data_IF_935963194437
#
_entry.id   IF_935963194437
#
_cell.length_a   1.000
_cell.length_b   1.000
_cell.length_c   1.000
_cell.angle_alpha   90.00
_cell.angle_beta   90.00
_cell.angle_gamma   90.00
#
_symmetry.space_group_name_H-M   'P 1'
#
loop_
_entity.id
_entity.type
_entity.pdbx_description
1 polymer ?
#
# COMPACT_ATOMS: atom_id res chain seq x y z
N UNK A 1 11.86 -9.70 13.03
CA UNK A 1 11.24 -8.65 12.38
C UNK A 1 9.46 -8.56 12.26
N UNK A 2 9.12 -7.07 12.69
CA UNK A 2 8.00 -7.53 12.57
C UNK A 2 6.92 -8.30 11.54
N UNK A 3 6.05 -8.65 11.57
CA UNK A 3 5.11 -9.52 10.40
C UNK A 3 4.69 -7.85 9.50
N UNK A 4 5.10 -7.60 8.29
CA UNK A 4 4.39 -6.81 7.15
C UNK A 4 5.85 -5.79 7.16
N UNK A 5 6.51 -5.87 7.98
CA UNK A 5 7.65 -4.74 7.94
C UNK A 5 8.80 -5.51 7.37
N UNK A 6 9.84 -4.90 6.57
CA UNK A 6 10.51 -4.80 5.77
C UNK A 6 12.01 -4.02 5.95
N UNK A 7 12.70 -4.40 6.63
CA UNK A 7 14.26 -3.92 6.58
C UNK A 7 14.76 -3.25 5.20
N UNK A 8 14.83 -1.79 4.56
CA UNK A 8 15.07 -1.33 2.96
C UNK A 8 17.00 -1.25 3.67
N UNK A 9 17.25 -0.54 4.48
CA UNK A 9 18.53 -0.25 4.75
C UNK A 9 18.79 0.18 5.78
N UNK A 10 20.24 0.23 6.03
CA UNK A 10 21.03 0.56 7.22
C UNK A 10 22.20 0.89 7.45
N UNK A 11 22.09 2.51 7.59
CA UNK A 11 23.38 3.33 7.14
C UNK A 11 24.01 4.54 8.56
N UNK A 12 25.22 3.89 8.01
CA UNK A 12 26.01 4.77 9.52
C UNK A 12 26.48 5.96 9.16
N UNK A 13 26.23 7.19 10.03
CA UNK A 13 26.79 8.58 10.01
C UNK A 13 27.43 8.57 11.63
N UNK A 14 28.69 8.93 11.33
CA UNK A 14 29.32 9.18 10.14
C UNK A 14 29.81 7.62 9.60
N UNK A 15 30.06 7.61 8.20
CA UNK A 15 30.86 6.80 7.40
C UNK A 15 31.85 5.94 7.82
N UNK A 16 33.05 6.76 8.35
CA UNK A 16 34.12 6.43 8.86
C UNK A 16 34.30 7.79 10.20
N UNK A 17 35.46 7.04 10.65
CA UNK A 17 36.23 7.89 11.87
C UNK A 17 37.15 7.91 11.94
N UNK A 18 38.18 9.05 12.65
CA UNK A 18 39.42 8.72 12.73
C UNK A 18 39.80 8.49 14.24
N UNK A 19 40.81 7.24 13.88
CA UNK A 19 41.08 6.70 14.93
C UNK A 19 42.90 6.85 15.52
N UNK A 20 42.96 6.89 16.32
CA UNK A 20 44.83 6.54 16.86
C UNK A 20 44.82 5.08 17.31
N UNK A 21 46.43 4.66 17.58
CA UNK A 21 46.70 3.73 17.97
C UNK A 21 47.70 3.29 17.68
N UNK A 22 48.48 1.80 18.12
CA UNK A 22 49.64 1.43 17.53
C UNK A 22 49.74 0.97 16.00
N UNK A 23 50.80 0.80 15.45
CA UNK A 23 50.70 1.13 13.89
C UNK A 23 50.42 -0.08 13.34
N UNK A 24 50.97 -1.48 13.98
CA UNK A 24 50.82 -2.56 13.71
C UNK A 24 49.03 -2.86 13.97
N UNK A 25 48.58 -2.83 15.03
CA UNK A 25 47.24 -3.08 14.81
C UNK A 25 46.36 -2.10 14.16
N UNK A 26 46.36 -0.77 13.63
CA UNK A 26 46.16 0.25 12.66
C UNK A 26 46.32 -0.14 11.19
N UNK A 27 47.20 -0.86 11.28
CA UNK A 27 47.77 -1.69 9.40
C UNK A 27 46.59 -3.42 9.41
N UNK A 28 46.29 -3.35 10.51
CA UNK A 28 45.48 -4.27 10.66
C UNK A 28 43.90 -4.15 10.17
N UNK A 29 43.22 -3.00 10.53
CA UNK A 29 42.22 -2.70 11.00
C UNK A 29 41.45 -2.41 9.72
N UNK A 30 40.71 -3.38 9.03
CA UNK A 30 39.63 -3.14 7.84
C UNK A 30 38.23 -1.95 8.21
N UNK A 31 37.75 -2.67 9.22
CA UNK A 31 36.85 -1.65 9.71
C UNK A 31 36.41 -1.60 11.30
N UNK A 32 36.05 -0.97 11.74
CA UNK A 32 35.02 -0.57 13.35
C UNK A 32 33.89 -1.51 13.21
N UNK A 33 33.58 -2.44 13.86
CA UNK A 33 31.87 -3.05 13.99
C UNK A 33 31.25 -2.06 15.17
N UNK A 34 30.20 -2.23 15.30
CA UNK A 34 29.26 -1.71 16.32
C UNK A 34 29.00 -2.54 17.17
N UNK A 35 28.31 -2.38 18.42
CA UNK A 35 27.62 -3.38 19.15
C UNK A 35 26.43 -3.84 18.33
N UNK A 36 25.98 -4.88 18.36
CA UNK A 36 24.32 -5.26 18.09
C UNK A 36 23.40 -4.52 18.15
N UNK A 37 22.23 -3.92 17.32
CA UNK A 37 21.38 -3.37 17.25
C UNK A 37 19.86 -4.13 17.37
N UNK A 38 19.10 -4.58 18.20
CA UNK A 38 18.10 -5.55 17.97
C UNK A 38 16.93 -4.76 17.64
N UNK A 39 16.42 -5.16 16.39
CA UNK A 39 15.53 -4.47 15.11
C UNK A 39 13.98 -4.91 15.42
N UNK A 40 13.97 -6.17 16.42
CA UNK A 40 12.72 -7.02 16.97
C UNK A 40 11.48 -5.89 17.07
N UNK A 41 12.07 -4.32 17.40
CA UNK A 41 10.70 -3.83 18.33
C UNK A 41 10.80 -2.65 17.11
N UNK A 42 11.33 -2.75 16.04
CA UNK A 42 11.13 -1.23 15.09
C UNK A 42 10.49 -1.53 13.98
N UNK A 43 9.22 -0.87 14.24
CA UNK A 43 8.01 -0.62 13.13
C UNK A 43 7.77 0.68 12.10
N UNK A 44 9.44 1.53 12.24
CA UNK A 44 8.74 2.53 11.92
C UNK A 44 10.66 2.95 11.21
N UNK A 45 11.00 3.83 10.16
CA UNK A 45 11.70 4.17 9.93
C UNK A 45 12.57 4.91 11.21
N UNK A 46 13.68 4.84 11.30
CA UNK A 46 14.51 5.45 13.01
C UNK A 46 15.99 5.27 13.09
N UNK A 47 16.01 5.82 13.65
CA UNK A 47 17.64 6.25 13.99
C UNK A 47 17.86 6.37 15.30
N UNK A 48 19.20 5.15 15.33
CA UNK A 48 20.06 4.66 16.55
C UNK A 48 21.08 4.69 16.83
N UNK A 49 21.61 4.89 17.88
CA UNK A 49 23.01 5.05 18.62
C UNK A 49 23.68 3.79 18.57
N UNK A 50 24.46 3.48 17.99
CA UNK A 50 25.26 2.15 18.59
C UNK A 50 26.36 2.32 18.68
N UNK A 51 26.43 2.06 19.60
CA UNK A 51 28.29 1.53 20.12
C UNK A 51 29.40 1.08 19.26
N UNK A 52 30.19 2.27 19.80
CA UNK A 52 31.91 1.43 18.46
C UNK A 52 32.66 0.39 19.26
N UNK A 53 32.43 -0.68 18.76
CA UNK A 53 33.31 -2.21 19.17
C UNK A 53 34.84 -2.13 18.79
N UNK A 54 35.89 -0.86 19.74
CA UNK A 54 36.93 -0.59 19.37
C UNK A 54 38.24 -1.58 19.93
N UNK A 55 38.94 -1.74 18.97
CA UNK A 55 40.30 -3.08 19.08
C UNK A 55 40.64 -2.73 20.57
N UNK A 56 41.37 -3.62 21.11
CA UNK A 56 42.43 -3.20 22.00
C UNK A 56 43.57 -2.05 21.37
N UNK A 57 43.97 -1.52 22.67
CA UNK A 57 44.67 -0.31 22.32
C UNK A 57 44.58 0.58 21.00
N UNK A 58 43.42 0.82 20.52
CA UNK A 58 43.04 1.98 19.52
C UNK A 58 42.16 2.92 20.27
N UNK A 59 41.99 4.02 20.12
CA UNK A 59 40.81 5.09 20.64
C UNK A 59 40.32 6.21 19.57
N UNK A 60 39.34 6.56 19.23
CA UNK A 60 38.74 7.89 18.35
C UNK A 60 39.43 9.12 18.80
N UNK A 61 39.99 9.37 17.65
CA UNK A 61 40.16 11.06 17.78
C UNK A 61 39.49 11.74 18.21
N UNK A 62 38.66 11.97 18.07
CA UNK A 62 37.54 12.70 18.43
C UNK A 62 36.64 12.44 19.52
N UNK A 63 37.28 11.62 19.91
CA UNK A 63 36.03 10.84 21.85
C UNK A 63 35.43 10.16 21.08
N UNK A 64 34.77 10.17 19.88
CA UNK A 64 33.65 9.29 19.08
C UNK A 64 33.50 7.71 19.77
N UNK A 65 32.39 7.81 20.12
CA UNK A 65 32.25 5.97 21.04
C UNK A 65 31.26 5.72 20.27
N UNK A 66 29.96 6.36 19.82
CA UNK A 66 28.78 5.95 19.35
C UNK A 66 29.11 6.20 17.69
N UNK A 67 28.01 6.05 16.77
CA UNK A 67 27.44 6.05 15.20
C UNK A 67 26.05 6.11 15.60
N UNK A 68 25.59 7.13 14.72
CA UNK A 68 24.30 7.07 14.59
C UNK A 68 23.47 6.26 13.23
N UNK A 69 23.13 4.93 13.73
CA UNK A 69 22.61 3.92 12.64
C UNK A 69 21.13 4.56 12.04
N UNK A 70 21.06 4.72 10.87
CA UNK A 70 19.69 5.06 10.71
C UNK A 70 18.89 3.75 9.72
N UNK A 71 18.44 3.38 10.11
CA UNK A 71 17.50 2.30 9.68
C UNK A 71 16.18 2.74 8.61
N UNK A 72 16.08 2.30 8.05
CA UNK A 72 15.13 2.49 6.84
C UNK A 72 13.76 0.84 6.64
N UNK A 73 12.58 1.19 6.86
CA UNK A 73 11.97 0.30 6.55
C UNK A 73 10.29 0.74 5.74
N UNK A 74 10.14 -0.26 5.15
CA UNK A 74 8.82 -0.08 4.66
C UNK A 74 7.74 -1.21 5.10
N UNK A 75 6.81 -0.76 5.03
CA UNK A 75 5.51 -1.42 6.03
C UNK A 75 4.72 -1.99 4.26
N UNK A 76 4.20 -3.40 4.79
CA UNK A 76 3.05 -3.78 3.43
C UNK A 76 2.01 -3.88 4.22
N UNK A 77 0.70 -3.45 3.75
CA UNK A 77 -0.31 -3.81 4.59
C UNK A 77 -1.48 -4.10 3.31
N UNK A 78 -2.86 -4.37 4.00
CA UNK A 78 -3.93 -4.54 2.94
C UNK A 78 -5.06 -3.38 3.10
N UNK A 79 -5.26 -2.79 2.35
CA UNK A 79 -6.32 -1.89 2.16
C UNK A 79 -7.91 -2.36 1.53
N UNK A 80 -9.05 -2.14 2.33
CA UNK A 80 -10.24 -2.89 1.84
C UNK A 80 -10.87 -1.20 1.56
N UNK A 81 -11.54 -1.14 0.60
CA UNK A 81 -12.18 -0.04 -0.13
C UNK A 81 -13.76 -0.34 -0.60
N UNK A 82 -14.82 0.49 -0.29
CA UNK A 82 -16.29 0.17 -0.70
C UNK A 82 -16.32 1.31 -1.94
N UNK A 83 -16.33 0.59 -3.19
CA UNK A 83 -16.78 1.71 -4.54
C UNK A 83 -18.30 0.92 -4.70
N UNK A 84 -19.57 2.32 -4.93
CA UNK A 84 -20.03 2.30 -5.56
C UNK A 84 -20.20 1.93 -7.29
N UNK A 85 -20.97 0.76 -7.77
CA UNK A 85 -21.13 0.17 -8.97
C UNK A 85 -21.93 0.92 -9.86
N UNK A 86 -21.44 2.06 -10.77
CA UNK A 86 -21.84 2.48 -11.68
C UNK A 86 -22.35 1.49 -12.75
N UNK A 87 -23.63 1.91 -13.31
CA UNK A 87 -24.03 1.23 -14.78
C UNK A 87 -24.03 2.14 -15.79
N UNK A 88 -24.02 1.61 -16.94
CA UNK A 88 -23.09 2.65 -18.16
C UNK A 88 -24.15 1.87 -19.09
N UNK A 89 -24.47 2.30 -20.38
CA UNK A 89 -25.13 2.40 -21.46
C UNK A 89 -26.54 1.23 -21.53
N UNK A 90 -27.51 1.36 -20.49
CA UNK A 90 -28.80 1.26 -20.30
C UNK A 90 -29.54 2.07 -21.14
N UNK A 91 -30.32 1.12 -22.01
CA UNK A 91 -30.99 2.02 -23.16
C UNK A 91 -32.18 2.39 -22.67
N UNK A 92 -32.63 3.74 -23.24
CA UNK A 92 -33.71 5.05 -23.00
C UNK A 92 -34.97 4.64 -22.66
N UNK A 93 -35.58 3.20 -22.91
CA UNK A 93 -36.57 2.86 -22.24
C UNK A 93 -36.71 1.68 -21.08
N UNK A 94 -35.27 1.74 -20.83
CA UNK A 94 -35.58 0.59 -19.96
C UNK A 94 -35.00 1.01 -18.64
N UNK A 95 -35.48 0.36 -17.56
CA UNK A 95 -35.24 1.03 -16.00
C UNK A 95 -34.42 -0.53 -15.27
N UNK A 96 -33.57 -0.27 -14.32
CA UNK A 96 -33.05 -1.15 -13.49
C UNK A 96 -33.85 -0.82 -12.09
N UNK A 97 -33.82 -2.10 -11.82
CA UNK A 97 -35.11 -2.55 -10.71
C UNK A 97 -34.09 -2.80 -9.16
N UNK A 98 -32.81 -2.68 -9.45
CA UNK A 98 -31.75 -3.28 -8.47
C UNK A 98 -31.19 -2.31 -7.73
N UNK A 99 -31.00 -1.95 -6.62
CA UNK A 99 -30.48 -1.57 -5.32
C UNK A 99 -28.56 -1.26 -6.20
N UNK A 100 -27.84 -0.14 -6.26
CA UNK A 100 -26.68 0.31 -6.40
C UNK A 100 -26.21 -0.67 -5.50
N UNK A 101 -25.47 -1.78 -5.20
CA UNK A 101 -24.41 -2.84 -4.98
C UNK A 101 -23.26 -1.49 -4.53
N UNK A 102 -22.72 -2.19 -3.76
CA UNK A 102 -20.98 -1.91 -3.23
C UNK A 102 -20.24 -2.66 -4.04
N UNK A 103 -18.87 -2.59 -4.30
CA UNK A 103 -17.78 -3.72 -4.45
C UNK A 103 -17.13 -3.37 -3.19
N UNK A 104 -16.45 -4.19 -3.25
CA UNK A 104 -15.60 -4.72 -1.66
C UNK A 104 -14.60 -4.93 -2.43
N UNK A 105 -13.23 -3.93 -2.43
CA UNK A 105 -11.97 -4.21 -3.35
C UNK A 105 -11.00 -4.12 -2.00
N UNK A 106 -10.31 -5.15 -2.31
CA UNK A 106 -8.85 -5.65 -0.92
C UNK A 106 -7.69 -5.40 -2.01
N UNK A 107 -6.99 -4.45 -1.68
CA UNK A 107 -5.79 -4.41 -2.49
C UNK A 107 -4.57 -4.70 -1.10
N UNK A 108 -3.24 -4.57 -1.74
CA UNK A 108 -1.87 -5.11 -1.16
C UNK A 108 -1.08 -4.04 -1.80
N UNK A 109 -0.47 -3.97 -0.88
CA UNK A 109 1.10 -2.48 -1.52
C UNK A 109 1.75 -2.65 0.02
N UNK A 110 2.49 -1.37 -0.72
CA UNK A 110 3.52 -0.14 0.71
C UNK A 110 2.44 0.28 0.80
N UNK A 111 2.45 0.92 2.20
CA UNK A 111 1.33 1.62 3.22
C UNK A 111 1.35 3.01 2.77
N UNK A 112 2.77 3.51 2.24
CA UNK A 112 2.92 5.20 1.89
C UNK A 112 1.99 4.96 0.57
N UNK A 113 1.99 3.99 -0.59
CA UNK A 113 0.90 4.17 -1.85
C UNK A 113 -0.20 3.61 -1.23
N UNK A 114 -0.41 2.76 -0.73
CA UNK A 114 -2.05 2.60 -0.07
C UNK A 114 -2.55 3.92 0.41
N UNK A 115 -1.91 4.59 1.46
CA UNK A 115 -2.45 5.70 1.49
C UNK A 115 -2.77 6.93 0.41
N UNK A 116 -2.43 6.74 -0.36
CA UNK A 116 -2.31 7.85 -1.45
C UNK A 116 -3.90 7.71 -2.20
N UNK A 117 -3.98 6.37 -2.28
CA UNK A 117 -5.11 5.61 -2.87
C UNK A 117 -6.93 6.11 -2.59
N UNK A 118 -7.63 6.73 -2.57
CA UNK A 118 -8.85 7.12 -2.48
C UNK A 118 -10.16 6.25 -3.16
N UNK A 119 -11.41 6.23 -2.70
CA UNK A 119 -12.44 5.66 -3.68
C UNK A 119 -12.72 6.24 -4.51
N UNK A 120 -12.39 7.94 -4.68
CA UNK A 120 -13.09 8.51 -5.50
C UNK A 120 -12.00 8.56 -7.16
N UNK A 121 -10.80 8.02 -6.75
CA UNK A 121 -10.14 7.76 -7.91
C UNK A 121 -10.12 6.40 -8.46
N UNK A 122 -10.81 5.85 -7.79
CA UNK A 122 -11.64 4.27 -8.63
C UNK A 122 -12.87 3.86 -9.19
N UNK A 123 -12.84 3.98 -10.11
CA UNK A 123 -14.51 3.29 -10.64
C UNK A 123 -14.25 1.70 -11.36
N UNK A 124 -15.92 1.65 -9.91
CA UNK A 124 -16.40 0.26 -10.92
C UNK A 124 -17.54 0.60 -11.32
N UNK A 125 -17.26 -0.34 -12.52
CA UNK A 125 -18.62 0.28 -13.78
C UNK A 125 -18.90 -1.48 -14.42
N UNK A 126 -20.18 -1.46 -14.77
CA UNK A 126 -20.62 -2.47 -15.56
C UNK A 126 -21.51 -1.60 -17.15
N UNK A 127 -20.87 -2.23 -17.63
CA UNK A 127 -21.85 -2.13 -19.19
C UNK A 127 -22.82 -2.73 -19.72
N UNK A 128 -23.84 -2.02 -19.92
CA UNK A 128 -25.39 -2.65 -19.78
C UNK A 128 -25.84 -2.93 -21.44
N UNK A 129 -24.79 -2.11 -22.28
CA UNK A 129 -24.70 -2.25 -23.63
C UNK A 129 -26.01 -3.23 -24.49
N UNK A 130 -26.59 -3.47 -25.22
CA UNK A 130 -27.39 -4.69 -26.18
C UNK A 130 -28.09 -5.65 -25.00
N UNK A 131 -28.25 -4.88 -23.69
CA UNK A 131 -28.86 -6.06 -22.87
C UNK A 131 -30.65 -5.52 -22.34
N UNK A 132 -31.28 -6.69 -22.87
CA UNK A 132 -32.64 -6.40 -23.26
C UNK A 132 -33.46 -6.25 -21.26
N UNK A 133 -34.69 -6.73 -21.86
CA UNK A 133 -35.77 -7.00 -20.61
C UNK A 133 -34.68 -8.24 -20.13
N UNK A 134 -35.42 -8.42 -18.80
CA UNK A 134 -34.58 -10.28 -18.38
C UNK A 134 -33.83 -9.77 -16.84
N UNK A 135 -33.50 -11.28 -16.67
CA UNK A 135 -32.33 -11.39 -15.51
C UNK A 135 -31.30 -11.53 -16.59
N UNK A 136 -30.19 -10.80 -16.15
CA UNK A 136 -28.61 -11.01 -16.65
C UNK A 136 -27.36 -10.82 -15.46
N UNK A 137 -26.35 -11.83 -15.65
CA UNK A 137 -25.44 -11.81 -15.06
C UNK A 137 -24.28 -11.30 -15.29
N UNK A 138 -23.87 -10.05 -14.70
CA UNK A 138 -22.64 -9.29 -15.45
C UNK A 138 -21.60 -8.91 -15.10
N UNK A 139 -20.08 -8.91 -15.36
CA UNK A 139 -19.14 -8.77 -14.91
C UNK A 139 -18.63 -7.13 -14.37
N UNK A 140 -18.02 -7.08 -13.18
CA UNK A 140 -17.50 -5.46 -12.63
C UNK A 140 -16.44 -5.12 -13.64
N UNK A 141 -16.21 -3.95 -14.11
CA UNK A 141 -15.36 -3.52 -14.73
C UNK A 141 -14.40 -2.61 -13.89
N UNK A 142 -13.56 -2.98 -12.97
CA UNK A 142 -12.43 -2.33 -12.23
C UNK A 142 -11.40 -0.62 -12.84
N UNK A 143 -11.67 0.07 -13.16
CA UNK A 143 -10.61 1.43 -13.23
C UNK A 143 -9.95 2.27 -11.95
N UNK A 144 -8.84 2.89 -12.75
CA UNK A 144 -8.24 3.69 -11.70
C UNK A 144 -6.96 3.01 -10.18
N UNK A 145 -7.10 1.71 -10.41
CA UNK A 145 -5.89 1.30 -9.31
C UNK A 145 -4.55 1.20 -9.72
N UNK A 146 -3.77 1.64 -9.40
CA UNK A 146 -2.43 2.31 -9.53
C UNK A 146 -1.75 1.06 -9.87
N UNK A 147 -0.66 0.90 -10.83
CA UNK A 147 0.40 -0.24 -10.95
C UNK A 147 1.30 0.01 -9.50
N UNK A 148 1.35 0.58 -8.72
CA UNK A 148 2.22 0.30 -7.49
C UNK A 148 1.29 -0.22 -6.16
N UNK A 149 0.24 -1.07 -6.63
CA UNK A 149 -0.30 -1.90 -5.37
C UNK A 149 -0.74 -2.97 -6.35
N UNK A 150 -1.36 -3.97 -5.44
CA UNK A 150 -1.95 -5.31 -6.42
C UNK A 150 -3.59 -5.50 -5.55
N UNK A 151 -4.09 -5.69 -6.72
CA UNK A 151 -5.53 -6.37 -6.10
C UNK A 151 -5.54 -8.01 -5.59
N UNK A 152 -6.03 -7.76 -4.58
CA UNK A 152 -5.63 -9.48 -3.49
C UNK A 152 -7.13 -9.74 -4.29
N UNK A 153 -8.17 -8.97 -3.87
CA UNK A 153 -9.75 -9.53 -4.48
C UNK A 153 -10.87 -8.54 -4.65
N UNK A 154 -11.63 -9.09 -5.67
CA UNK A 154 -13.05 -7.94 -5.74
C UNK A 154 -13.86 -8.71 -5.11
N UNK A 155 -15.36 -8.35 -4.58
CA UNK A 155 -16.13 -9.27 -4.20
C UNK A 155 -17.18 -8.08 -4.12
N UNK A 156 -18.47 -8.44 -5.23
CA UNK A 156 -18.67 -9.69 -5.71
C UNK A 156 -17.81 -9.33 -7.13
N UNK A 157 -17.63 -10.68 -8.22
CA UNK A 157 -16.98 -10.54 -9.11
C UNK A 157 -17.74 -10.45 -10.26
N UNK A 158 -18.88 -11.21 -10.27
CA UNK A 158 -20.36 -10.54 -11.00
C UNK A 158 -21.54 -10.05 -10.38
N UNK A 159 -22.52 -9.62 -10.85
CA UNK A 159 -23.74 -9.29 -10.37
C UNK A 159 -25.19 -9.66 -11.24
N UNK A 160 -25.92 -10.01 -10.43
CA UNK A 160 -26.97 -10.23 -11.07
C UNK A 160 -27.76 -9.00 -11.31
N UNK A 161 -28.22 -8.21 -12.35
CA UNK A 161 -29.06 -7.39 -12.57
C UNK A 161 -30.60 -7.55 -13.26
N UNK A 162 -31.38 -6.93 -13.19
CA UNK A 162 -32.73 -7.03 -13.48
C UNK A 162 -33.30 -6.31 -13.95
N UNK A 163 -33.12 -6.03 -15.33
CA UNK A 163 -33.82 -5.12 -16.29
C UNK A 163 -35.31 -5.54 -16.83
N UNK A 164 -36.26 -3.84 -16.74
CA UNK A 164 -37.45 -3.65 -16.98
C UNK A 164 -38.11 -3.08 -17.80
N UNK A 165 -38.81 -2.60 -18.73
CA UNK A 165 -39.40 -1.46 -19.11
C UNK A 165 -39.40 -0.37 -18.76
N UNK A 166 -39.20 0.48 -19.10
CA UNK A 166 -39.82 2.28 -18.27
C UNK A 166 -40.75 2.14 -18.85
N UNK A 167 -42.13 2.15 -17.00
CA UNK A 167 -43.56 2.25 -17.37
C UNK A 167 -43.03 4.56 -17.43
N UNK A 168 -44.07 4.54 -18.27
CA UNK A 168 -44.21 5.81 -18.67
C UNK A 168 -45.57 5.73 -17.65
N UNK A 169 -45.65 6.51 -16.44
CA UNK A 169 -46.88 7.53 -15.93
C UNK A 169 -47.73 8.27 -16.80
N UNK A 170 -48.81 7.56 -17.57
CA UNK A 170 -49.71 8.83 -18.27
C UNK A 170 -50.41 9.57 -17.51
N UNK A 171 -49.74 10.75 -17.18
CA UNK A 171 -50.18 11.41 -16.48
C UNK A 171 -51.94 11.57 -16.86
N UNK A 172 -52.81 11.18 -16.36
CA UNK A 172 -54.31 11.59 -16.59
C UNK A 172 -54.75 12.88 -15.66
N UNK A 173 -54.46 13.67 -16.96
CA UNK A 173 -55.21 15.19 -16.66
C UNK A 173 -56.79 14.39 -16.39
N UNK A 174 -57.33 14.79 -15.41
CA UNK A 174 -58.51 14.96 -14.95
C UNK A 174 -59.05 16.58 -14.88
N UNK A 175 -59.78 17.09 -15.73
CA UNK A 175 -59.98 18.42 -16.02
C UNK A 175 -61.07 19.04 -14.85
#
# INVERSE_FOLDING_TARGET
>A
AVPGVTIVSTEAAPKSIEVAGVSEIIDNIKSINTEPINISNITESTTVDANLIMPEGVHSVNNEKTVKVKITVKKFSEKTLSIPIDYTNLGEKLTLENSTPTLKLVITGEESELSKISEDKLKATVDLKSLTEGSHEVKIQLAGVPNTVQVKSQTPENITITIKAKTEETGNNDG
#
